data_IF_667855714968
#
_entry.id   IF_667855714968
#
_cell.length_a   1.000
_cell.length_b   1.000
_cell.length_c   1.000
_cell.angle_alpha   90.00
_cell.angle_beta   90.00
_cell.angle_gamma   90.00
#
_symmetry.space_group_name_H-M   'P 1'
#
loop_
_entity.id
_entity.type
_entity.pdbx_description
1 polymer ?
#
# COMPACT_ATOMS: atom_id res chain seq x y z
N UNK A 1 4.74 -4.04 -19.05
CA UNK A 1 3.53 -3.60 -17.74
C UNK A 1 3.47 -4.35 -16.56
N UNK A 2 3.71 -4.23 -15.71
CA UNK A 2 3.31 -4.98 -14.34
C UNK A 2 2.65 -5.89 -13.81
N UNK A 3 1.23 -5.15 -14.71
CA UNK A 3 0.21 -6.38 -14.89
C UNK A 3 -0.03 -7.22 -15.68
N UNK A 4 1.08 -7.64 -16.65
CA UNK A 4 1.86 -8.40 -17.33
C UNK A 4 2.35 -9.13 -17.02
N UNK A 5 3.06 -9.26 -16.46
CA UNK A 5 4.32 -9.69 -15.27
C UNK A 5 3.87 -9.87 -13.57
N UNK A 6 3.07 -9.89 -13.23
CA UNK A 6 2.26 -10.55 -11.85
C UNK A 6 2.95 -11.74 -11.10
N UNK A 7 3.42 -12.22 -12.30
CA UNK A 7 4.82 -13.31 -12.06
C UNK A 7 6.14 -13.34 -11.08
N UNK A 8 6.38 -11.86 -10.96
CA UNK A 8 7.79 -11.71 -10.37
C UNK A 8 7.15 -11.08 -9.49
N UNK A 9 5.93 -10.45 -8.92
CA UNK A 9 5.81 -10.09 -7.44
C UNK A 9 6.12 -11.10 -6.64
N UNK A 10 7.30 -11.23 -5.69
CA UNK A 10 7.47 -12.02 -4.68
C UNK A 10 8.36 -11.12 -3.42
N UNK A 11 8.55 -9.75 -3.79
CA UNK A 11 8.76 -9.07 -2.43
C UNK A 11 7.44 -8.09 -1.67
N UNK A 12 7.71 -8.30 0.02
CA UNK A 12 6.20 -7.41 0.72
C UNK A 12 6.45 -6.46 -0.48
N UNK A 13 5.04 -5.85 -0.28
CA UNK A 13 4.78 -4.36 -0.71
C UNK A 13 3.47 -3.95 0.06
N UNK A 14 3.59 -2.60 0.25
CA UNK A 14 2.32 -1.46 0.77
C UNK A 14 2.29 -0.61 -1.03
N UNK A 15 0.32 -0.86 -1.04
CA UNK A 15 -0.32 0.32 -1.78
C UNK A 15 -0.74 1.16 -1.22
N UNK A 16 -0.42 2.34 -1.65
CA UNK A 16 -1.42 3.49 -1.16
C UNK A 16 -1.90 4.14 -2.83
N UNK A 17 -3.47 4.21 -2.72
CA UNK A 17 -4.41 4.70 -3.48
C UNK A 17 -4.92 6.13 -3.33
N UNK A 18 -5.44 6.56 -4.25
CA UNK A 18 -6.80 7.63 -4.09
C UNK A 18 -7.96 7.07 -4.63
N UNK A 19 -9.18 7.32 -4.09
CA UNK A 19 -10.23 6.70 -5.16
C UNK A 19 -10.83 7.54 -6.11
N UNK A 20 -10.03 8.98 -6.42
CA UNK A 20 -10.63 10.06 -7.66
C UNK A 20 -9.19 9.64 -8.37
N UNK A 21 -8.34 8.54 -8.39
CA UNK A 21 -7.48 8.81 -9.64
C UNK A 21 -7.76 8.55 -10.96
N UNK A 22 -7.72 9.34 -11.82
CA UNK A 22 -8.04 9.47 -12.87
C UNK A 22 -6.69 8.72 -13.99
N UNK A 23 -5.57 9.33 -13.60
CA UNK A 23 -3.87 8.93 -14.10
C UNK A 23 -4.03 7.53 -14.25
N UNK A 24 -4.37 6.99 -12.36
CA UNK A 24 -4.05 5.32 -12.36
C UNK A 24 -5.26 5.04 -11.89
N UNK A 25 -5.96 4.59 -12.44
CA UNK A 25 -7.31 4.21 -11.63
C UNK A 25 -7.39 2.94 -10.50
N UNK A 26 -8.04 2.73 -9.23
CA UNK A 26 -7.93 2.09 -8.48
C UNK A 26 -8.10 0.78 -8.89
N UNK A 27 -8.84 0.18 -9.46
CA UNK A 27 -8.84 -1.18 -10.17
C UNK A 27 -7.35 -1.28 -10.35
N UNK A 28 -6.25 -0.78 -11.13
CA UNK A 28 -5.29 -1.08 -11.67
C UNK A 28 -4.39 -1.00 -10.21
N UNK A 29 -4.76 -0.56 -9.23
CA UNK A 29 -3.91 -1.02 -8.14
C UNK A 29 -4.64 -2.54 -7.33
N UNK A 30 -5.49 -2.15 -7.50
CA UNK A 30 -6.58 -3.54 -6.70
C UNK A 30 -5.76 -4.96 -7.81
N UNK A 31 -5.59 -4.82 -8.62
CA UNK A 31 -5.09 -6.31 -9.71
C UNK A 31 -3.70 -6.69 -9.07
N UNK A 32 -3.21 -5.32 -9.12
CA UNK A 32 -1.48 -5.57 -7.93
C UNK A 32 -1.60 -6.43 -7.03
N UNK A 33 -2.53 -5.91 -6.19
CA UNK A 33 -3.03 -6.57 -4.52
C UNK A 33 -3.55 -7.89 -4.79
N UNK A 34 -4.50 -7.90 -5.42
CA UNK A 34 -4.95 -9.34 -5.35
C UNK A 34 -4.46 -10.19 -5.38
N UNK A 35 -3.48 -10.45 -6.59
CA UNK A 35 -1.69 -10.83 -7.42
C UNK A 35 -1.37 -11.60 -6.22
N UNK A 36 -0.81 -9.98 -5.38
CA UNK A 36 0.11 -10.73 -4.20
C UNK A 36 -0.40 -11.30 -2.80
N UNK A 37 -1.79 -11.15 -2.47
CA UNK A 37 -2.76 -11.93 -2.10
C UNK A 37 -2.78 -13.26 -2.29
N UNK A 38 -3.36 -13.69 -3.56
CA UNK A 38 -3.06 -14.98 -4.13
C UNK A 38 -1.65 -15.85 -3.76
N UNK A 39 -0.84 -15.00 -3.53
CA UNK A 39 0.81 -15.60 -4.10
C UNK A 39 1.18 -15.94 -2.22
N UNK A 40 0.31 -15.29 -1.57
CA UNK A 40 1.01 -14.95 0.22
C UNK A 40 2.01 -14.12 0.35
N UNK A 41 2.23 -13.23 -0.86
CA UNK A 41 3.64 -12.19 -0.67
C UNK A 41 2.15 -11.08 0.29
N UNK A 42 3.05 -10.97 1.23
CA UNK A 42 2.86 -9.75 2.04
C UNK A 42 2.67 -8.85 1.34
N UNK A 43 0.98 -8.17 2.06
CA UNK A 43 0.37 -6.87 0.85
C UNK A 43 -0.21 -6.01 2.06
N UNK A 44 -0.24 -4.50 2.50
CA UNK A 44 -0.71 -3.56 3.02
C UNK A 44 -1.88 -2.66 1.42
N UNK A 45 -2.82 -2.59 1.90
CA UNK A 45 -3.15 -1.49 0.76
C UNK A 45 -4.25 -0.61 1.78
N UNK A 46 -4.07 0.78 1.43
CA UNK A 46 -4.75 1.63 1.57
C UNK A 46 -5.49 2.22 0.77
N UNK A 47 -6.53 2.49 0.44
CA UNK A 47 -7.71 3.42 -0.57
C UNK A 47 -8.01 4.93 0.46
N UNK A 48 -7.35 6.44 -0.21
CA UNK A 48 -7.69 7.26 0.42
C UNK A 48 -8.62 7.74 0.01
N UNK A 49 -9.92 8.25 0.58
CA UNK A 49 -11.11 8.68 -0.61
C UNK A 49 -10.91 10.53 -0.18
N UNK A 50 -11.54 10.76 -1.42
CA UNK A 50 -11.33 12.18 -1.91
C UNK A 50 -10.08 12.36 -2.39
N UNK A 51 -9.31 11.14 -2.98
CA UNK A 51 -7.66 11.79 -3.37
C UNK A 51 -7.54 11.04 -4.28
N UNK A 52 -6.71 12.08 -5.44
CA UNK A 52 -6.31 11.97 -6.49
C UNK A 52 -5.11 10.94 -6.72
N UNK A 53 -4.62 11.22 -8.47
CA UNK A 53 -3.07 11.37 -8.39
C UNK A 53 -2.00 12.14 -7.50
N UNK A 54 -1.72 11.65 -6.40
CA UNK A 54 -1.40 12.29 -5.45
C UNK A 54 -1.61 13.00 -4.60
N UNK A 55 -1.56 12.83 -3.09
CA UNK A 55 -2.35 13.01 -2.00
C UNK A 55 -2.15 14.59 -1.58
N UNK A 56 -3.22 15.26 -1.65
CA UNK A 56 -3.10 16.64 -0.71
C UNK A 56 -4.17 16.76 0.62
N UNK A 57 -4.67 16.17 1.43
CA UNK A 57 -5.09 16.49 2.33
C UNK A 57 -3.60 15.89 3.30
N UNK A 58 -3.63 16.98 4.11
CA UNK A 58 -2.36 16.94 5.31
C UNK A 58 -2.83 15.40 6.29
N UNK A 59 -3.86 15.30 6.48
CA UNK A 59 -4.41 13.92 7.30
C UNK A 59 -3.67 12.80 6.29
N UNK A 60 -4.68 12.94 5.25
CA UNK A 60 -3.99 11.64 4.72
C UNK A 60 -2.64 11.64 4.00
N UNK A 61 -1.96 12.34 3.97
CA UNK A 61 -0.39 12.71 3.61
C UNK A 61 0.55 11.66 4.76
N UNK A 62 0.29 12.37 6.40
CA UNK A 62 0.38 12.02 7.25
C UNK A 62 0.06 10.62 7.42
N UNK A 63 -1.58 10.13 7.33
CA UNK A 63 -1.59 8.89 7.47
C UNK A 63 -1.23 7.82 6.36
N UNK A 64 -0.65 8.01 5.11
CA UNK A 64 -0.07 7.40 4.28
C UNK A 64 1.89 7.45 4.62
N UNK A 65 2.37 8.04 5.10
CA UNK A 65 3.41 8.26 5.81
C UNK A 65 3.56 7.34 6.56
N UNK A 66 2.87 7.42 8.12
CA UNK A 66 2.92 6.87 8.75
C UNK A 66 2.83 5.05 8.43
N UNK A 67 1.44 4.75 7.73
CA UNK A 67 1.35 3.21 7.38
C UNK A 67 2.71 3.15 6.49
N UNK A 68 3.12 3.85 5.68
CA UNK A 68 4.77 3.68 5.33
C UNK A 68 6.10 3.07 5.70
N UNK A 69 5.81 4.08 7.45
CA UNK A 69 6.84 3.44 8.27
C UNK A 69 6.51 2.42 9.39
N UNK A 70 5.36 2.05 9.35
CA UNK A 70 4.78 0.90 9.81
C UNK A 70 4.86 -0.04 8.95
N UNK A 71 4.96 -0.01 8.20
CA UNK A 71 5.22 -1.33 7.34
C UNK A 71 6.54 -1.57 7.53
N UNK A 72 7.06 -0.45 6.92
CA UNK A 72 8.91 -0.87 7.03
C UNK A 72 9.03 -1.28 8.36
N UNK A 73 8.90 -0.80 9.48
CA UNK A 73 9.31 -1.35 10.53
C UNK A 73 8.96 -2.71 10.52
N UNK A 74 7.56 -3.12 10.31
CA UNK A 74 6.85 -5.11 10.52
C UNK A 74 7.75 -5.53 9.40
N UNK A 75 8.37 -5.04 8.57
CA UNK A 75 8.77 -5.86 7.21
C UNK A 75 10.26 -5.95 7.36
N UNK A 76 11.35 -4.82 7.76
CA UNK A 76 12.53 -4.54 7.82
C UNK A 76 13.01 -5.34 8.92
N UNK A 77 12.06 -5.00 10.03
CA UNK A 77 12.03 -5.98 11.47
C UNK A 77 12.96 -5.09 12.75
N UNK A 78 12.32 -3.37 12.94
CA UNK A 78 12.66 -2.12 13.60
C UNK A 78 11.19 -2.18 14.33
N UNK A 79 11.69 -1.27 15.19
CA UNK A 79 10.90 -0.24 15.66
C UNK A 79 10.83 0.81 15.26
N UNK A 80 9.68 1.60 15.01
CA UNK A 80 9.38 2.72 14.16
C UNK A 80 9.69 3.93 15.82
N UNK A 81 10.46 5.02 15.86
CA UNK A 81 10.46 6.21 16.85
C UNK A 81 9.07 6.48 17.48
N UNK A 82 8.16 6.50 16.46
CA UNK A 82 7.07 7.22 16.86
C UNK A 82 5.61 5.87 17.01
N UNK A 83 4.60 6.09 18.20
CA UNK A 83 3.78 5.52 18.04
C UNK A 83 2.70 5.32 16.87
N UNK A 84 2.90 4.54 15.73
CA UNK A 84 2.31 4.28 14.43
C UNK A 84 1.46 3.91 14.57
N UNK A 85 0.14 3.98 13.84
CA UNK A 85 -1.04 3.23 13.72
C UNK A 85 -1.27 1.42 13.78
N UNK A 86 -1.93 0.31 13.92
CA UNK A 86 -1.64 -0.95 13.44
C UNK A 86 -1.76 -1.01 12.26
N UNK A 87 -1.05 -1.21 11.56
CA UNK A 87 -1.62 -1.43 10.26
C UNK A 87 -1.37 -3.06 9.53
N UNK A 88 -2.72 -3.72 9.06
CA UNK A 88 -2.62 -4.75 8.56
C UNK A 88 -1.97 -4.89 7.47
N UNK A 89 -1.17 -6.12 7.71
CA UNK A 89 -0.77 -6.52 6.10
C UNK A 89 -1.00 -8.39 6.35
N UNK A 90 -2.09 -8.09 5.13
CA UNK A 90 -1.76 -9.48 4.86
C UNK A 90 -0.94 -10.36 4.17
N UNK A 91 -0.70 -11.81 4.72
CA UNK A 91 0.43 -12.98 4.66
C UNK A 91 1.45 -12.76 5.30
N UNK A 92 1.32 -11.82 6.17
CA UNK A 92 1.85 -11.47 8.01
C UNK A 92 1.28 -11.74 9.42
#
# INVERSE_FOLDING_TARGET
SPIHHLGGFDAPMIVLQGDEDEIVPPAQAEMIVEALKAKGVPVAYLLFEGEQHGFRSADNIVAALEAELAFFGKILGFTPADRLPDLRILGL
#
